data_IF_803626656050
#
_entry.id   IF_803626656050
#
_cell.length_a   1.000
_cell.length_b   1.000
_cell.length_c   1.000
_cell.angle_alpha   90.00
_cell.angle_beta   90.00
_cell.angle_gamma   90.00
#
_symmetry.space_group_name_H-M   'P 1'
#
loop_
_entity.id
_entity.type
_entity.pdbx_description
1 polymer ?
#
# COMPACT_ATOMS: atom_id res chain seq x y z
N UNK A 1 2.94 -19.24 -1.74
CA UNK A 1 4.12 -18.94 -2.14
C UNK A 1 4.82 -17.55 -1.02
N UNK A 2 5.75 -18.09 -0.82
CA UNK A 2 5.96 -16.06 0.33
C UNK A 2 6.81 -15.29 -0.44
N UNK A 3 6.42 -13.91 -0.12
CA UNK A 3 6.68 -12.67 -0.51
C UNK A 3 8.20 -12.91 0.03
N UNK A 4 8.76 -12.04 -1.52
CA UNK A 4 10.12 -12.06 -1.05
C UNK A 4 10.31 -10.52 -1.40
N UNK A 5 11.91 -9.94 -1.49
CA UNK A 5 12.42 -9.19 -2.00
C UNK A 5 12.19 -8.10 -3.21
N UNK A 6 11.88 -9.04 -3.87
CA UNK A 6 11.75 -9.14 -5.43
C UNK A 6 10.23 -9.09 -6.10
N UNK A 7 9.23 -8.85 -4.67
CA UNK A 7 7.85 -9.30 -5.14
C UNK A 7 7.24 -7.87 -4.98
N UNK A 8 6.10 -7.62 -5.75
CA UNK A 8 5.37 -6.00 -5.35
C UNK A 8 3.84 -6.54 -5.33
N UNK A 9 3.34 -6.09 -4.24
CA UNK A 9 2.01 -6.21 -3.38
C UNK A 9 1.45 -5.03 -3.63
N UNK A 10 0.45 -4.98 -4.69
CA UNK A 10 -1.26 -4.58 -4.92
C UNK A 10 -2.66 -5.05 -4.77
N UNK A 11 -2.64 -4.45 -3.22
CA UNK A 11 -4.06 -4.87 -3.03
C UNK A 11 -5.55 -4.17 -3.32
N UNK A 12 -5.92 -4.54 -4.20
CA UNK A 12 -7.12 -3.74 -4.55
C UNK A 12 -7.84 -4.52 -4.29
N UNK A 13 -9.47 -4.43 -3.28
CA UNK A 13 -10.08 -5.31 -2.85
C UNK A 13 -11.65 -4.56 -2.90
N UNK A 14 -12.60 -4.91 -2.62
CA UNK A 14 -13.75 -4.07 -2.30
C UNK A 14 -14.36 -3.69 -1.32
N UNK A 15 -13.17 -3.22 -0.47
CA UNK A 15 -13.49 -2.64 0.81
C UNK A 15 -12.44 -3.16 2.45
N UNK A 16 -12.79 -2.71 3.42
CA UNK A 16 -11.80 -3.21 4.47
C UNK A 16 -11.79 -4.54 4.94
N UNK A 17 -13.42 -5.17 4.95
CA UNK A 17 -13.13 -6.63 5.31
C UNK A 17 -12.79 -7.51 4.37
N UNK A 18 -11.82 -7.06 3.27
CA UNK A 18 -11.00 -8.37 2.26
C UNK A 18 -9.85 -7.34 2.50
N UNK A 19 -9.76 -6.18 2.81
CA UNK A 19 -8.23 -5.61 2.47
C UNK A 19 -7.02 -5.62 4.04
N UNK A 20 -8.37 -5.81 5.22
CA UNK A 20 -7.36 -5.78 6.53
C UNK A 20 -6.83 -7.59 6.42
N UNK A 21 -7.19 -8.43 6.37
CA UNK A 21 -6.78 -10.02 6.70
C UNK A 21 -6.19 -9.95 5.25
N UNK A 22 -5.81 -9.59 4.21
CA UNK A 22 -4.82 -9.53 3.19
C UNK A 22 -3.77 -8.92 3.78
N UNK A 23 -3.78 -7.91 3.80
CA UNK A 23 -2.78 -6.79 4.74
C UNK A 23 -1.98 -7.76 6.18
N UNK A 24 -2.50 -7.91 7.00
CA UNK A 24 -1.97 -9.23 7.74
C UNK A 24 -1.27 -10.53 7.79
N UNK A 25 -1.22 -10.89 6.16
CA UNK A 25 -0.75 -12.04 6.28
C UNK A 25 0.22 -11.44 5.41
N UNK A 26 0.50 -10.22 4.48
CA UNK A 26 1.50 -9.73 3.53
C UNK A 26 2.64 -8.96 4.24
N UNK A 27 2.11 -8.27 5.81
CA UNK A 27 2.82 -6.80 6.06
C UNK A 27 4.43 -7.65 6.66
N UNK A 28 4.28 -8.89 7.34
CA UNK A 28 5.45 -9.20 7.79
C UNK A 28 6.40 -10.28 6.81
N UNK A 29 6.03 -10.28 5.71
CA UNK A 29 6.95 -10.62 4.69
C UNK A 29 7.91 -9.48 3.73
N UNK A 30 8.94 -9.75 3.21
CA UNK A 30 10.01 -9.09 2.87
C UNK A 30 10.17 -8.57 1.13
N UNK A 31 8.80 -8.18 0.83
CA UNK A 31 8.22 -8.02 -0.09
C UNK A 31 8.86 -6.53 -0.54
N UNK A 32 8.88 -6.03 -1.53
CA UNK A 32 9.50 -4.75 -2.19
C UNK A 32 8.90 -3.91 -1.92
N UNK A 33 7.50 -4.05 -2.44
CA UNK A 33 6.79 -3.28 -2.43
C UNK A 33 5.42 -3.89 -2.07
N UNK A 34 4.44 -3.17 -0.94
CA UNK A 34 3.08 -3.09 -0.54
C UNK A 34 2.55 -2.02 -0.77
N UNK A 35 1.55 -2.01 -1.72
CA UNK A 35 0.06 -0.98 -2.13
C UNK A 35 -1.03 -1.53 -1.82
N UNK A 36 -1.62 -0.36 -1.01
CA UNK A 36 -3.56 -1.00 -1.07
C UNK A 36 -4.38 0.50 -1.41
N UNK A 37 -4.99 0.62 -1.86
CA UNK A 37 -6.22 1.49 -1.94
C UNK A 37 -6.77 1.32 -1.66
N UNK A 38 -7.63 3.01 -1.68
CA UNK A 38 -8.45 3.30 -0.65
C UNK A 38 -8.65 4.84 -0.15
N UNK A 39 -9.26 4.78 0.89
CA UNK A 39 -9.63 6.55 1.22
C UNK A 39 -8.63 6.74 2.33
N UNK A 40 -7.89 7.94 2.61
CA UNK A 40 -7.57 8.49 3.73
C UNK A 40 -8.03 7.93 4.93
N UNK A 41 -9.54 7.76 5.17
CA UNK A 41 -10.10 7.51 6.30
C UNK A 41 -9.64 6.17 6.46
N UNK A 42 -10.01 5.81 6.05
CA UNK A 42 -10.36 3.93 5.93
C UNK A 42 -8.90 3.60 5.90
N UNK A 43 -8.05 3.80 5.77
CA UNK A 43 -6.64 3.40 5.80
C UNK A 43 -5.91 3.86 7.02
N UNK A 44 -6.59 5.09 7.78
CA UNK A 44 -5.66 5.44 9.13
C UNK A 44 -6.94 4.30 9.86
N UNK A 45 -8.04 4.79 9.82
CA UNK A 45 -8.88 3.28 10.56
C UNK A 45 -8.06 1.73 10.92
N UNK A 46 -8.22 1.23 9.88
CA UNK A 46 -7.11 0.14 9.35
C UNK A 46 -5.80 0.15 10.15
N UNK A 47 -4.82 1.23 9.76
CA UNK A 47 -3.69 1.48 10.41
C UNK A 47 -3.94 1.28 12.34
N UNK A 48 -4.74 1.67 12.48
CA UNK A 48 -4.91 2.03 14.24
C UNK A 48 -5.45 0.85 15.01
N UNK A 49 -6.23 0.49 13.98
CA UNK A 49 -6.69 -1.19 14.58
C UNK A 49 -5.74 -2.34 15.00
N UNK A 50 -4.85 -2.13 13.55
CA UNK A 50 -3.68 -2.97 13.81
C UNK A 50 -2.56 -2.64 14.92
N UNK A 51 -2.51 -1.26 15.13
CA UNK A 51 -1.53 -0.75 16.00
C UNK A 51 -2.14 -1.24 17.89
N UNK A 52 -3.40 -1.16 18.00
CA UNK A 52 -4.44 -0.87 19.25
C UNK A 52 -4.93 -2.67 19.19
N UNK A 53 -5.07 -3.02 18.16
CA UNK A 53 -5.85 -4.85 18.28
C UNK A 53 -4.75 -5.69 17.59
N UNK A 54 -4.35 -5.65 16.89
CA UNK A 54 -3.03 -7.07 16.63
C UNK A 54 -1.45 -6.53 16.90
N UNK A 55 -1.27 -5.26 17.74
CA UNK A 55 0.60 -4.73 18.21
C UNK A 55 1.20 -5.06 16.84
N UNK A 56 0.72 -4.60 15.56
CA UNK A 56 1.68 -4.73 14.79
C UNK A 56 2.90 -3.16 14.94
N UNK A 57 3.98 -3.83 14.37
CA UNK A 57 5.00 -2.74 14.78
C UNK A 57 4.74 -1.28 13.85
N UNK A 58 5.17 -0.23 14.84
CA UNK A 58 5.27 0.74 13.58
C UNK A 58 5.70 1.02 12.31
N UNK A 59 6.89 0.04 12.08
CA UNK A 59 8.04 -0.16 11.09
C UNK A 59 7.42 -0.88 10.19
N UNK A 60 6.01 -1.81 10.35
CA UNK A 60 6.10 -2.39 9.54
C UNK A 60 4.77 -1.44 8.63
N UNK A 61 4.11 -0.89 9.29
CA UNK A 61 2.71 -0.16 8.89
C UNK A 61 3.12 1.01 7.82
N UNK A 62 4.59 1.47 8.54
CA UNK A 62 5.28 2.65 7.59
C UNK A 62 5.73 2.30 6.24
N UNK A 63 5.78 0.84 6.31
CA UNK A 63 6.37 0.23 4.98
C UNK A 63 5.18 0.34 3.56
N UNK A 64 3.99 0.26 4.37
CA UNK A 64 2.65 0.22 3.75
C UNK A 64 2.59 1.40 2.39
N UNK A 65 2.48 1.88 1.30
CA UNK A 65 1.63 2.76 0.05
C UNK A 65 0.43 2.85 0.22
N UNK A 66 -0.16 3.36 1.27
CA UNK A 66 -1.90 3.56 1.30
C UNK A 66 -1.82 5.03 2.28
N UNK A 67 -2.87 5.77 0.71
CA UNK A 67 -3.14 4.95 -0.58
C UNK A 67 -2.38 5.33 -1.69
N UNK A 68 -2.54 3.84 -2.22
CA UNK A 68 -1.57 3.51 -3.33
C UNK A 68 -2.03 4.48 -4.47
N UNK A 69 -0.35 4.45 -5.43
CA UNK A 69 -0.11 5.09 -6.14
C UNK A 69 0.68 6.89 -6.15
N UNK A 70 1.41 7.14 -7.22
CA UNK A 70 1.55 8.32 -7.37
C UNK A 70 0.87 10.00 -6.85
N UNK A 71 1.29 10.48 -6.36
CA UNK A 71 0.54 12.41 -6.43
C UNK A 71 0.27 13.19 -7.74
N UNK A 72 -0.25 12.27 -8.74
CA UNK A 72 -0.52 12.70 -9.73
C UNK A 72 -1.88 13.39 -10.18
N UNK A 73 -3.01 13.76 -9.35
CA UNK A 73 -4.05 14.03 -9.02
C UNK A 73 -5.21 13.45 -10.53
N UNK A 74 -5.01 12.09 -10.36
CA UNK A 74 -5.51 11.23 -11.05
C UNK A 74 -7.44 11.58 -10.75
N UNK A 75 -8.44 11.25 -12.01
CA UNK A 75 -9.60 11.57 -11.76
C UNK A 75 -10.48 10.36 -12.49
N UNK A 76 -10.01 9.11 -13.12
CA UNK A 76 -10.35 8.08 -13.82
C UNK A 76 -10.18 7.03 -13.70
N UNK A 77 -10.65 5.72 -14.01
CA UNK A 77 -9.74 4.68 -13.52
C UNK A 77 -8.85 4.11 -14.03
N UNK A 78 -8.43 4.67 -15.34
CA UNK A 78 -7.15 4.54 -16.44
C UNK A 78 -6.26 5.21 -15.66
N UNK A 79 -6.39 6.41 -15.33
CA UNK A 79 -4.91 7.40 -14.46
C UNK A 79 -4.76 6.60 -13.08
N UNK A 80 -5.56 6.36 -12.58
CA UNK A 80 -5.23 5.72 -11.35
C UNK A 80 -4.79 4.27 -11.63
N UNK A 81 -5.15 3.51 -12.39
CA UNK A 81 -3.96 2.41 -12.48
C UNK A 81 -2.90 2.65 -13.12
N UNK A 82 -2.33 3.87 -13.86
CA UNK A 82 -0.97 4.60 -14.57
C UNK A 82 -0.84 5.07 -13.30
N UNK A 83 -0.73 5.68 -11.95
CA UNK A 83 -0.44 5.87 -11.20
C UNK A 83 0.22 5.07 -10.24
N UNK A 84 -0.52 4.01 -10.04
CA UNK A 84 -0.26 2.93 -9.43
C UNK A 84 1.04 2.31 -10.12
N UNK A 85 1.20 1.96 -11.33
CA UNK A 85 2.14 1.59 -12.20
C UNK A 85 3.66 2.60 -12.04
N UNK A 86 3.12 3.35 -12.10
CA UNK A 86 3.85 4.63 -12.02
C UNK A 86 4.79 4.69 -10.37
N UNK A 87 3.92 4.22 -9.25
CA UNK A 87 4.45 3.96 -7.60
C UNK A 87 5.56 3.06 -8.21
N UNK A 88 5.18 1.68 -8.57
CA UNK A 88 5.94 0.65 -8.66
C UNK A 88 7.24 0.58 -9.30
N UNK A 89 6.96 1.40 -10.31
CA UNK A 89 8.47 1.82 -11.18
C UNK A 89 9.60 2.88 -9.89
N UNK A 90 8.79 3.45 -9.89
CA UNK A 90 9.42 4.45 -8.93
C UNK A 90 10.07 3.74 -7.62
N UNK A 91 9.42 2.94 -7.12
CA UNK A 91 9.89 1.93 -6.04
C UNK A 91 11.05 0.89 -6.37
N UNK A 92 11.31 0.26 -7.65
CA UNK A 92 11.69 -0.56 -8.43
C UNK A 92 13.15 0.19 -8.85
N UNK A 93 12.70 1.25 -9.06
CA UNK A 93 14.56 2.39 -9.93
C UNK A 93 14.99 3.40 -8.80
N UNK A 94 14.01 3.73 -7.29
CA UNK A 94 14.51 4.55 -6.28
C UNK A 94 14.55 5.78 -6.89
N UNK A 95 13.21 6.06 -7.51
CA UNK A 95 12.87 7.39 -8.17
C UNK A 95 12.33 8.39 -6.60
N UNK A 96 12.33 9.73 -7.24
CA UNK A 96 11.68 10.65 -6.63
C UNK A 96 10.27 11.43 -6.30
N UNK A 97 9.58 10.78 -7.60
CA UNK A 97 8.39 11.31 -7.44
C UNK A 97 7.54 10.99 -6.24
N UNK A 98 6.53 12.25 -5.59
CA UNK A 98 5.85 11.92 -4.69
C UNK A 98 4.53 11.20 -4.74
N UNK A 99 4.38 10.41 -3.62
CA UNK A 99 3.25 8.89 -3.63
C UNK A 99 2.21 10.09 -2.67
N UNK A 100 0.54 9.28 -3.02
CA UNK A 100 0.13 10.09 -2.09
C UNK A 100 0.15 9.54 -0.97
N UNK A 101 1.16 8.22 -0.56
CA UNK A 101 1.20 7.92 1.19
C UNK A 101 2.18 8.77 1.48
N UNK A 102 2.68 10.13 1.06
CA UNK A 102 3.82 10.68 1.51
C UNK A 102 5.28 9.88 1.60
N UNK A 103 5.16 8.77 0.92
CA UNK A 103 6.92 8.24 0.65
C UNK A 103 7.26 9.28 -0.08
#
# INVERSE_FOLDING_TARGET
MTPTSSCYIVLITRGHPYDEPCLRVVLPSQAKYIGMIGSRRRIKACFQRFREKDKISEELIEKVYAPIGLDIATETPAEIALSILGEVIKVRRGGAAASLSGH
#
